data_IF_857676478916
#
_entry.id   IF_857676478916
#
_cell.length_a   1.000
_cell.length_b   1.000
_cell.length_c   1.000
_cell.angle_alpha   90.00
_cell.angle_beta   90.00
_cell.angle_gamma   90.00
#
_symmetry.space_group_name_H-M   'P 1'
#
loop_
_entity.id
_entity.type
_entity.pdbx_description
1 polymer ?
#
# COMPACT_ATOMS: atom_id res chain seq x y z
N UNK A 1 12.49 -9.86 -3.81
CA UNK A 1 12.01 -9.47 -5.00
C UNK A 1 12.95 -8.30 -5.22
N UNK A 2 12.82 -7.88 -6.12
CA UNK A 2 14.08 -6.81 -6.73
C UNK A 2 13.02 -5.27 -6.84
N UNK A 3 13.45 -4.01 -6.44
CA UNK A 3 13.09 -3.12 -6.52
C UNK A 3 11.91 -2.74 -7.47
N UNK A 4 11.77 -2.96 -8.76
CA UNK A 4 10.85 -2.85 -9.70
C UNK A 4 9.68 -3.74 -9.21
N UNK A 5 9.65 -5.13 -8.47
CA UNK A 5 8.56 -5.97 -8.32
C UNK A 5 7.79 -5.21 -6.58
N UNK A 6 8.83 -4.60 -5.79
CA UNK A 6 8.36 -3.90 -4.31
C UNK A 6 7.62 -2.79 -5.22
N UNK A 7 7.76 -2.27 -5.88
CA UNK A 7 7.21 -0.64 -6.28
C UNK A 7 5.81 -0.78 -6.75
N UNK A 8 5.53 -2.41 -7.79
CA UNK A 8 4.46 -2.53 -8.78
C UNK A 8 3.36 -2.96 -7.66
N UNK A 9 4.31 -3.76 -6.62
CA UNK A 9 3.54 -4.58 -5.55
C UNK A 9 2.57 -3.16 -4.35
N UNK A 10 3.43 -2.80 -4.12
CA UNK A 10 2.89 -2.12 -3.18
C UNK A 10 2.09 -0.62 -3.84
N UNK A 11 2.35 -0.39 -4.93
CA UNK A 11 1.23 0.97 -5.76
C UNK A 11 0.56 -0.24 -6.00
N UNK A 12 0.26 -1.47 -6.42
CA UNK A 12 -0.93 -2.07 -6.46
C UNK A 12 -1.91 -1.97 -4.95
N UNK A 13 -1.31 -1.95 -3.88
CA UNK A 13 -2.15 -2.36 -2.38
C UNK A 13 -2.24 -0.52 -2.34
N UNK A 14 -1.77 0.28 -2.72
CA UNK A 14 -2.03 1.86 -2.35
C UNK A 14 -3.15 2.12 -3.23
N UNK A 15 -3.31 1.97 -4.92
CA UNK A 15 -4.20 1.51 -5.62
C UNK A 15 -5.52 1.03 -4.89
N UNK A 16 -5.42 -0.37 -3.85
CA UNK A 16 -6.83 -0.80 -3.54
C UNK A 16 -7.01 0.26 -2.54
N UNK A 17 -6.14 0.45 -1.33
CA UNK A 17 -6.48 1.67 -0.06
C UNK A 17 -7.47 2.62 -1.21
N UNK A 18 -6.96 2.95 -2.16
CA UNK A 18 -7.74 4.66 -2.55
C UNK A 18 -9.28 4.04 -3.09
N UNK A 19 -9.32 2.48 -3.91
CA UNK A 19 -10.77 2.11 -4.23
C UNK A 19 -11.75 1.54 -3.24
N UNK A 20 -10.76 1.09 -2.15
CA UNK A 20 -11.79 0.87 -0.83
C UNK A 20 -12.02 2.42 -0.79
N UNK A 21 -11.73 3.13 0.14
CA UNK A 21 -11.62 4.66 0.70
C UNK A 21 -12.81 5.19 -0.28
N UNK A 22 -13.39 4.99 -1.42
CA UNK A 22 -13.98 5.87 -2.58
C UNK A 22 -15.14 5.07 -2.45
N UNK A 23 -15.10 3.95 -1.45
CA UNK A 23 -16.25 2.78 -1.07
C UNK A 23 -16.23 2.02 -2.59
N UNK A 24 -15.75 1.87 -3.44
CA UNK A 24 -15.68 0.85 -4.22
C UNK A 24 -15.81 -0.92 -3.77
N UNK A 25 -16.33 -1.33 -4.15
CA UNK A 25 -16.49 -2.83 -3.72
C UNK A 25 -16.12 -3.46 -4.67
N UNK A 26 -14.38 -4.57 -4.26
CA UNK A 26 -13.98 -5.68 -5.00
C UNK A 26 -15.23 -6.51 -5.79
N UNK A 27 -14.90 -6.97 -6.88
CA UNK A 27 -15.38 -8.03 -7.35
C UNK A 27 -15.10 -9.65 -6.45
N UNK A 28 -16.32 -9.82 -5.76
CA UNK A 28 -15.70 -11.70 -4.94
C UNK A 28 -15.41 -12.59 -5.81
N UNK A 29 -15.17 -12.68 -6.84
CA UNK A 29 -14.28 -13.40 -7.83
C UNK A 29 -12.88 -13.16 -8.36
N UNK A 30 -12.51 -11.53 -7.75
CA UNK A 30 -11.54 -11.39 -8.69
C UNK A 30 -10.19 -12.29 -7.70
N UNK A 31 -9.01 -12.62 -7.86
CA UNK A 31 -7.63 -12.30 -7.01
C UNK A 31 -6.73 -11.16 -7.04
N UNK A 32 -7.55 -10.02 -7.23
CA UNK A 32 -6.54 -8.76 -7.15
C UNK A 32 -6.42 -8.37 -5.89
N UNK A 33 -5.02 -7.60 -5.32
CA UNK A 33 -4.61 -6.64 -4.30
C UNK A 33 -5.65 -6.12 -3.53
N UNK A 34 -6.83 -5.72 -4.45
CA UNK A 34 -8.03 -5.03 -4.20
C UNK A 34 -8.84 -5.72 -2.91
N UNK A 35 -9.56 -7.08 -3.54
CA UNK A 35 -9.85 -7.96 -2.89
C UNK A 35 -9.41 -8.54 -1.70
N UNK A 36 -8.39 -9.07 -1.42
CA UNK A 36 -7.35 -9.52 -0.74
C UNK A 36 -7.39 -8.27 0.37
N UNK A 37 -7.06 -7.29 0.13
CA UNK A 37 -7.04 -6.05 1.31
C UNK A 37 -7.86 -5.55 1.60
N UNK A 38 -9.35 -5.79 1.17
CA UNK A 38 -10.50 -6.01 1.32
C UNK A 38 -11.09 -6.75 2.78
N UNK A 39 -10.62 -7.70 2.75
CA UNK A 39 -10.65 -8.98 3.76
C UNK A 39 -9.28 -9.30 4.92
N UNK A 40 -8.56 -8.44 4.77
CA UNK A 40 -6.99 -8.54 5.32
C UNK A 40 -6.99 -8.29 6.30
N UNK A 41 -6.84 -9.57 7.28
CA UNK A 41 -6.49 -9.21 9.20
C UNK A 41 -5.96 -7.60 8.96
N UNK A 42 -4.66 -7.78 8.91
CA UNK A 42 -3.90 -6.32 8.83
C UNK A 42 -4.25 -5.00 8.05
N UNK A 43 -5.83 -5.22 7.56
CA UNK A 43 -5.72 -3.94 6.40
C UNK A 43 -5.99 -2.49 7.31
N UNK A 44 -6.06 -2.54 8.99
CA UNK A 44 -5.89 -1.41 9.55
C UNK A 44 -4.45 -1.01 9.37
N UNK A 45 -3.60 -1.81 9.74
CA UNK A 45 -2.05 -1.48 9.79
C UNK A 45 -1.31 -0.82 8.65
N UNK A 46 -2.24 -1.53 7.39
CA UNK A 46 -1.57 -1.20 6.18
C UNK A 46 -2.42 0.32 5.74
N UNK A 47 -3.62 0.78 6.50
CA UNK A 47 -4.13 1.87 6.22
C UNK A 47 -3.59 3.10 6.89
N UNK A 48 -3.21 2.71 8.07
CA UNK A 48 -2.30 3.29 9.09
C UNK A 48 -1.34 3.93 8.90
N UNK A 49 -0.16 3.07 7.78
CA UNK A 49 0.93 3.03 7.83
C UNK A 49 0.88 4.42 6.39
N UNK A 50 -0.22 3.66 5.25
CA UNK A 50 0.13 4.74 4.27
C UNK A 50 -1.19 6.08 4.55
N UNK A 51 -1.49 6.41 5.68
CA UNK A 51 -2.04 7.87 6.49
C UNK A 51 -0.88 8.70 6.85
N UNK A 52 -0.14 7.66 7.44
CA UNK A 52 1.20 7.98 8.49
C UNK A 52 2.14 8.85 7.14
N UNK A 53 2.59 7.76 6.34
CA UNK A 53 3.00 8.47 5.12
C UNK A 53 2.89 9.94 4.45
N UNK A 54 0.98 9.99 4.17
CA UNK A 54 0.50 11.44 3.82
C UNK A 54 0.81 12.65 4.28
N UNK A 55 0.55 11.88 5.97
CA UNK A 55 0.68 13.08 6.80
C UNK A 55 2.36 13.93 6.42
N UNK A 56 3.36 13.45 5.96
CA UNK A 56 4.58 13.89 5.94
C UNK A 56 4.85 14.19 4.10
N UNK A 57 4.04 13.87 3.17
CA UNK A 57 3.98 13.52 2.43
C UNK A 57 3.31 14.82 1.33
N UNK A 58 4.12 16.19 1.54
CA UNK A 58 4.31 17.31 0.16
C UNK A 58 3.38 17.12 -1.06
N UNK A 59 3.56 16.03 -1.98
CA UNK A 59 3.17 15.90 -3.36
C UNK A 59 4.55 15.60 -4.33
N UNK A 60 5.88 15.89 -3.41
CA UNK A 60 6.68 16.29 -4.35
C UNK A 60 8.05 14.74 -3.70
N UNK A 61 8.73 14.85 -4.80
CA UNK A 61 10.40 13.48 -4.47
C UNK A 61 11.32 14.68 -5.09
N UNK A 62 11.77 15.35 -4.20
CA UNK A 62 12.69 16.51 -4.59
C UNK A 62 14.44 16.13 -3.63
N UNK A 63 14.27 15.54 -2.62
CA UNK A 63 15.24 14.54 -2.10
C UNK A 63 16.09 13.00 -2.08
N UNK A 64 16.82 12.95 -1.92
CA UNK A 64 17.37 11.19 -1.50
C UNK A 64 16.50 11.03 -0.52
N UNK A 65 16.13 12.11 1.08
CA UNK A 65 15.65 11.41 2.08
C UNK A 65 14.21 10.84 1.54
N UNK A 66 13.59 11.79 0.59
CA UNK A 66 11.95 11.59 0.13
C UNK A 66 11.76 10.56 -0.59
N UNK A 67 12.70 9.93 -1.16
CA UNK A 67 13.31 8.63 -2.09
C UNK A 67 13.35 7.78 -1.08
N UNK A 68 13.97 7.65 -0.09
CA UNK A 68 14.23 6.53 1.01
C UNK A 68 12.75 6.52 1.74
N UNK A 69 12.54 7.25 2.26
CA UNK A 69 10.67 7.43 2.53
C UNK A 69 9.75 6.48 2.35
N UNK A 70 9.68 6.87 0.56
CA UNK A 70 9.16 6.15 -0.13
C UNK A 70 9.25 4.93 -0.50
N UNK A 71 10.15 4.33 -0.35
CA UNK A 71 11.15 3.48 -0.09
C UNK A 71 10.80 2.80 0.93
N UNK A 72 11.14 3.38 2.24
CA UNK A 72 10.54 2.37 3.21
C UNK A 72 8.91 2.11 3.63
N UNK A 73 8.23 3.36 3.28
CA UNK A 73 6.66 3.01 3.34
C UNK A 73 6.53 2.24 2.16
N UNK A 74 6.93 1.84 0.96
CA UNK A 74 6.99 0.64 0.05
C UNK A 74 7.31 -0.82 0.76
N UNK A 75 8.04 -0.95 1.53
CA UNK A 75 8.62 -2.02 2.01
C UNK A 75 6.94 -2.54 3.41
N UNK A 76 7.13 -1.15 4.00
CA UNK A 76 6.18 -1.50 5.50
C UNK A 76 4.72 -2.13 5.28
N UNK A 77 4.31 -1.69 3.94
CA UNK A 77 2.67 -1.38 3.62
C UNK A 77 2.97 -3.39 3.05
N UNK A 78 4.26 -3.56 2.28
CA UNK A 78 3.96 -5.09 1.39
C UNK A 78 4.29 -6.25 2.90
N UNK A 79 5.20 -5.70 3.67
CA UNK A 79 5.25 -6.15 4.81
C UNK A 79 3.71 -6.60 5.48
N UNK A 80 3.48 -6.33 5.72
CA UNK A 80 2.03 -5.98 6.66
C UNK A 80 0.89 -6.74 6.09
N UNK A 81 1.05 -6.21 4.26
CA UNK A 81 -0.06 -7.44 3.25
C UNK A 81 0.67 -8.84 2.82
N UNK A 82 1.84 -8.81 3.57
CA UNK A 82 2.21 -10.42 3.46
C UNK A 82 2.33 -11.42 4.60
N UNK A 83 1.94 -10.44 5.89
CA UNK A 83 2.20 -11.34 6.90
C UNK A 83 0.99 -11.63 7.27
N UNK A 84 0.09 -12.36 6.27
CA UNK A 84 -1.14 -12.92 6.45
C UNK A 84 -1.24 -14.58 6.79
N UNK A 85 -0.16 -14.50 7.72
CA UNK A 85 0.38 -16.39 8.27
C UNK A 85 -0.74 -16.34 9.55
#
# INVERSE_FOLDING_TARGET
MNEKQTKNAAESIVKALVELSLGKEPNIFSKSPFRKLAEHKNYTLIRDAYIDYLKEFDGKIDSDEDMKRLFDFRIKILNYFNDDK
#
